data_IF_525685832535
#
_entry.id   IF_525685832535
#
_cell.length_a   1.000
_cell.length_b   1.000
_cell.length_c   1.000
_cell.angle_alpha   90.00
_cell.angle_beta   90.00
_cell.angle_gamma   90.00
#
_symmetry.space_group_name_H-M   'P 1'
#
loop_
_entity.id
_entity.type
_entity.pdbx_description
1 polymer ?
#
# COMPACT_ATOMS: atom_id res chain seq x y z
N UNK A 1 -36.38 11.60 -44.76
CA UNK A 1 -36.87 11.14 -43.22
C UNK A 1 -36.23 10.01 -42.62
N UNK A 2 -35.66 10.39 -41.21
CA UNK A 2 -35.16 9.91 -40.40
C UNK A 2 -33.88 8.72 -40.70
N UNK A 3 -33.16 8.95 -41.30
CA UNK A 3 -32.12 7.99 -40.74
C UNK A 3 -31.82 7.93 -39.39
N UNK A 4 -32.18 6.77 -38.80
CA UNK A 4 -31.79 6.62 -37.28
C UNK A 4 -30.46 6.70 -36.90
N UNK A 5 -29.93 7.62 -35.72
CA UNK A 5 -28.62 7.03 -35.57
C UNK A 5 -28.05 6.06 -34.67
N UNK A 6 -27.53 5.39 -35.42
CA UNK A 6 -26.83 4.20 -34.50
C UNK A 6 -25.62 5.02 -33.60
N UNK A 7 -26.40 5.08 -32.55
CA UNK A 7 -25.55 4.77 -31.13
C UNK A 7 -25.20 3.63 -30.85
N UNK A 8 -23.65 3.25 -31.73
CA UNK A 8 -22.58 2.29 -31.57
C UNK A 8 -21.69 3.14 -30.40
N UNK A 9 -22.33 2.22 -29.27
CA UNK A 9 -21.17 1.51 -27.95
C UNK A 9 -19.76 2.49 -28.50
N UNK A 10 -19.41 3.65 -27.97
CA UNK A 10 -17.36 3.44 -27.71
C UNK A 10 -17.28 2.74 -26.21
N UNK A 11 -17.55 1.66 -26.80
CA UNK A 11 -16.50 0.51 -26.18
C UNK A 11 -14.97 1.13 -26.29
N UNK A 12 -14.15 0.90 -24.87
CA UNK A 12 -13.29 -0.05 -24.27
C UNK A 12 -11.92 -0.09 -25.53
N UNK A 13 -11.03 1.40 -25.35
CA UNK A 13 -10.27 1.39 -26.16
C UNK A 13 -9.20 2.61 -24.78
N UNK A 14 -8.38 2.83 -24.18
CA UNK A 14 -7.23 1.72 -24.37
C UNK A 14 -6.09 1.34 -22.96
N UNK A 15 -6.45 0.58 -22.06
CA UNK A 15 -5.48 0.48 -21.02
C UNK A 15 -4.39 -0.08 -22.03
N UNK A 16 -3.97 1.48 -22.15
CA UNK A 16 -2.31 1.45 -22.61
C UNK A 16 -1.49 0.86 -21.63
N UNK A 17 -0.99 -0.38 -22.25
CA UNK A 17 0.53 -0.99 -21.52
C UNK A 17 1.46 0.30 -21.14
N UNK A 18 1.72 1.28 -20.77
CA UNK A 18 2.85 2.18 -20.21
C UNK A 18 3.33 1.42 -19.36
N UNK A 19 4.37 0.75 -19.43
CA UNK A 19 5.38 0.72 -18.32
C UNK A 19 6.26 1.83 -17.93
N UNK A 20 5.52 2.11 -16.80
CA UNK A 20 5.67 3.13 -16.32
C UNK A 20 7.65 3.09 -15.12
N UNK A 21 8.38 3.12 -15.48
CA UNK A 21 9.65 3.16 -15.46
C UNK A 21 10.44 4.13 -13.58
N UNK A 22 9.67 5.10 -13.42
CA UNK A 22 9.55 5.93 -12.10
C UNK A 22 8.29 6.49 -11.33
N UNK A 23 7.93 6.10 -10.21
CA UNK A 23 6.83 6.52 -9.23
C UNK A 23 6.50 8.31 -9.72
N UNK A 24 7.50 9.10 -9.95
CA UNK A 24 6.95 10.37 -10.30
C UNK A 24 6.45 10.13 -11.61
N UNK A 25 7.24 9.24 -12.74
CA UNK A 25 6.13 9.62 -14.01
C UNK A 25 5.09 9.13 -14.02
N UNK A 26 4.86 8.21 -12.96
CA UNK A 26 3.48 7.30 -12.50
C UNK A 26 2.65 8.30 -11.88
N UNK A 27 2.88 9.48 -11.13
CA UNK A 27 2.04 10.51 -10.76
C UNK A 27 1.45 11.57 -11.89
N UNK A 28 2.52 11.97 -12.67
CA UNK A 28 2.44 12.95 -13.99
C UNK A 28 1.50 12.52 -15.02
N UNK A 29 1.26 11.21 -15.28
CA UNK A 29 0.94 10.81 -16.16
C UNK A 29 -0.93 10.86 -15.96
N UNK A 30 -1.36 10.41 -14.47
CA UNK A 30 -3.05 10.68 -14.26
C UNK A 30 -3.48 11.84 -13.88
N UNK A 31 -2.19 12.93 -13.69
CA UNK A 31 -2.58 14.46 -13.22
C UNK A 31 -2.48 15.19 -14.81
N UNK A 32 -2.16 14.68 -15.69
CA UNK A 32 -2.47 15.12 -17.66
C UNK A 32 -3.98 14.34 -18.65
N UNK A 33 -3.55 13.16 -17.53
CA UNK A 33 -4.43 12.73 -18.87
C UNK A 33 -6.02 12.15 -17.99
N UNK A 34 -6.04 12.15 -17.01
CA UNK A 34 -7.11 11.46 -16.46
C UNK A 34 -8.05 12.80 -15.02
N UNK A 35 -7.03 14.10 -15.51
CA UNK A 35 -7.80 14.93 -14.27
C UNK A 35 -8.38 14.60 -12.95
N UNK A 36 -6.99 13.53 -12.52
CA UNK A 36 -7.06 12.98 -11.07
C UNK A 36 -6.49 14.05 -9.99
N UNK A 37 -6.42 14.66 -9.58
CA UNK A 37 -5.72 15.54 -8.64
C UNK A 37 -5.39 14.84 -7.56
N UNK A 38 -4.44 14.39 -7.64
CA UNK A 38 -2.97 13.33 -6.71
C UNK A 38 -2.48 14.63 -5.65
N UNK A 39 -3.60 14.45 -4.31
CA UNK A 39 -2.74 15.41 -3.32
C UNK A 39 -1.71 14.66 -2.76
N UNK A 40 -0.10 15.15 -2.85
CA UNK A 40 0.73 15.25 -2.18
C UNK A 40 0.79 16.39 -1.05
N UNK A 41 1.33 15.40 0.21
CA UNK A 41 0.97 16.22 1.71
C UNK A 41 2.63 16.03 1.99
N UNK A 42 3.40 17.06 2.50
CA UNK A 42 4.58 17.23 2.95
C UNK A 42 4.20 17.22 4.76
N UNK A 43 5.00 16.41 5.25
CA UNK A 43 4.90 16.90 7.29
C UNK A 43 6.23 16.74 7.41
N UNK A 44 6.59 17.59 8.64
CA UNK A 44 7.98 17.44 9.27
C UNK A 44 7.49 17.31 10.44
N UNK A 45 8.64 15.94 11.24
CA UNK A 45 8.31 15.87 12.61
C UNK A 45 9.58 16.16 13.49
N UNK A 46 9.73 16.04 14.55
CA UNK A 46 10.98 16.55 15.22
C UNK A 46 11.84 15.24 15.87
N UNK A 47 11.34 14.16 15.69
CA UNK A 47 12.11 13.09 15.86
C UNK A 47 11.75 11.91 15.00
N UNK A 48 12.45 11.03 14.68
CA UNK A 48 11.96 9.64 13.78
C UNK A 48 10.54 9.17 14.79
N UNK A 49 10.39 9.01 16.18
CA UNK A 49 9.58 7.94 17.08
C UNK A 49 8.21 8.90 16.77
N UNK A 50 8.39 10.02 16.35
CA UNK A 50 7.04 10.74 15.79
C UNK A 50 6.00 10.39 14.42
N UNK A 51 7.52 10.40 13.52
CA UNK A 51 6.95 9.94 12.45
C UNK A 51 6.43 8.46 12.54
N UNK A 52 6.90 7.41 13.04
CA UNK A 52 6.65 6.15 13.42
C UNK A 52 4.95 6.12 14.45
N UNK A 53 4.79 7.09 14.65
CA UNK A 53 3.51 6.90 15.35
C UNK A 53 2.51 7.55 14.92
N UNK A 54 2.55 8.59 13.84
CA UNK A 54 1.69 8.83 12.89
C UNK A 54 1.40 8.13 11.76
N UNK A 55 2.64 7.64 10.84
CA UNK A 55 3.12 6.59 10.58
C UNK A 55 1.64 5.14 10.62
N UNK A 56 1.80 4.95 12.12
CA UNK A 56 0.80 4.39 12.42
C UNK A 56 -0.44 4.01 12.32
N UNK A 57 -0.74 5.42 12.62
CA UNK A 57 -1.95 5.89 12.65
C UNK A 57 -2.59 5.75 10.60
N UNK A 58 -1.79 6.51 10.05
CA UNK A 58 -1.97 6.76 9.01
C UNK A 58 -2.01 4.88 8.05
N UNK A 59 -1.17 3.84 8.58
CA UNK A 59 -1.47 2.47 7.93
C UNK A 59 -2.63 1.83 8.67
N UNK A 60 -3.01 2.55 9.52
CA UNK A 60 -4.60 2.11 9.88
C UNK A 60 -5.67 2.28 8.70
N UNK A 61 -5.42 3.59 8.77
CA UNK A 61 -6.69 4.17 7.46
C UNK A 61 -6.58 3.69 6.24
N UNK A 62 -5.32 4.21 5.70
CA UNK A 62 -4.65 4.00 4.10
C UNK A 62 -3.72 2.68 4.08
N UNK A 63 -3.57 1.77 4.88
CA UNK A 63 -3.80 0.23 4.45
C UNK A 63 -2.59 -0.28 3.42
N UNK A 64 -0.85 0.40 3.84
CA UNK A 64 -0.27 -0.14 2.69
C UNK A 64 1.23 0.42 2.44
N UNK A 65 1.59 1.17 3.41
CA UNK A 65 2.96 1.42 2.60
C UNK A 65 3.87 1.38 3.70
N UNK A 66 5.00 0.17 2.93
CA UNK A 66 6.15 -0.64 2.91
C UNK A 66 6.93 -0.09 3.46
N UNK A 67 8.35 0.00 3.63
CA UNK A 67 9.75 0.07 3.19
C UNK A 67 10.38 -1.07 2.14
N UNK A 68 10.68 -0.51 0.84
CA UNK A 68 11.29 -1.37 -0.22
C UNK A 68 12.52 -1.53 -0.32
N UNK A 69 13.06 -0.56 0.46
CA UNK A 69 15.07 -0.71 0.20
C UNK A 69 15.51 -0.27 1.33
N UNK A 70 16.98 -1.15 1.59
CA UNK A 70 18.16 0.06 2.64
C UNK A 70 17.93 1.35 2.11
N UNK A 71 17.94 2.03 3.39
CA UNK A 71 17.88 3.36 3.64
C UNK A 71 19.13 4.06 2.73
N UNK A 72 18.67 4.68 1.82
CA UNK A 72 20.24 5.26 1.55
C UNK A 72 20.44 6.71 1.84
N UNK A 73 22.24 6.77 2.07
CA UNK A 73 22.83 8.32 2.18
C UNK A 73 22.57 9.18 1.10
N UNK A 74 22.24 10.40 1.77
CA UNK A 74 22.11 11.88 0.76
C UNK A 74 23.04 12.77 1.62
N UNK A 75 24.02 12.86 0.76
CA UNK A 75 25.20 13.54 1.91
C UNK A 75 25.30 13.29 3.35
N UNK A 76 24.80 14.24 4.59
CA UNK A 76 24.61 14.03 5.77
C UNK A 76 23.32 12.99 6.05
N UNK A 77 21.86 13.28 5.29
CA UNK A 77 21.24 12.86 5.53
C UNK A 77 20.84 11.79 5.36
N UNK A 78 19.75 10.77 5.61
CA UNK A 78 19.52 9.76 5.51
C UNK A 78 18.44 9.75 5.17
N UNK A 79 17.80 9.34 3.44
CA UNK A 79 16.72 8.97 2.85
C UNK A 79 16.33 7.61 2.77
N UNK A 80 14.75 7.31 3.23
CA UNK A 80 14.33 5.88 2.83
C UNK A 80 12.83 6.29 2.32
N UNK A 81 12.45 5.24 1.12
CA UNK A 81 11.48 5.20 0.42
C UNK A 81 10.66 3.92 0.85
N UNK A 82 9.22 3.89 0.97
CA UNK A 82 8.45 3.64 1.17
C UNK A 82 7.74 3.52 0.29
N UNK A 83 6.51 2.63 0.05
CA UNK A 83 5.91 1.97 -1.10
C UNK A 83 4.39 1.38 -0.54
N UNK A 84 3.29 1.22 -1.17
CA UNK A 84 2.19 0.37 -1.45
C UNK A 84 2.73 -1.24 -1.19
N UNK A 85 2.29 -2.37 -0.28
CA UNK A 85 2.88 -3.60 -0.24
C UNK A 85 1.88 -3.83 -1.35
N UNK A 86 1.30 -3.78 -2.39
CA UNK A 86 0.81 -4.33 -3.38
C UNK A 86 1.71 -3.73 -4.77
N UNK A 87 2.34 -2.34 -4.57
CA UNK A 87 3.22 -2.23 -5.86
C UNK A 87 3.93 -3.34 -6.12
N UNK A 88 4.11 -2.92 -7.58
CA UNK A 88 5.06 -4.02 -8.32
C UNK A 88 4.80 -5.14 -8.51
N UNK A 89 5.63 -5.75 -9.65
CA UNK A 89 5.31 -7.26 -10.10
C UNK A 89 5.69 -8.45 -9.19
N UNK A 90 5.12 -9.60 -9.16
CA UNK A 90 5.12 -11.00 -9.16
C UNK A 90 6.82 -11.19 -9.21
N UNK A 91 7.68 -11.95 -8.45
CA UNK A 91 8.77 -11.58 -9.07
C UNK A 91 8.54 -13.40 -9.43
N UNK A 92 8.57 -13.87 -10.90
CA UNK A 92 8.74 -15.59 -11.30
C UNK A 92 10.55 -16.03 -10.86
N UNK A 93 9.87 -17.42 -9.97
CA UNK A 93 11.41 -17.95 -9.73
C UNK A 93 11.91 -18.68 -11.03
N UNK A 94 13.02 -17.85 -11.17
CA UNK A 94 13.47 -18.53 -12.77
C UNK A 94 14.30 -20.02 -12.72
N UNK A 95 14.37 -20.48 -11.25
CA UNK A 95 15.15 -21.83 -11.06
C UNK A 95 14.38 -22.87 -11.03
N UNK A 96 14.57 -24.29 -11.34
CA UNK A 96 13.98 -25.65 -10.97
C UNK A 96 13.37 -25.78 -9.77
N UNK A 97 13.62 -25.05 -8.86
CA UNK A 97 12.68 -25.04 -7.32
C UNK A 97 12.23 -23.98 -7.54
N UNK A 98 11.18 -24.19 -8.01
CA UNK A 98 9.96 -23.27 -7.56
C UNK A 98 8.97 -23.45 -6.34
N UNK A 99 9.06 -22.82 -5.86
CA UNK A 99 7.97 -23.05 -4.42
C UNK A 99 6.34 -23.01 -4.90
N UNK A 100 6.04 -24.17 -4.38
CA UNK A 100 4.28 -23.81 -4.91
C UNK A 100 3.53 -21.92 -4.56
N UNK A 101 3.05 -21.65 -5.11
CA UNK A 101 2.31 -20.41 -5.38
C UNK A 101 1.55 -20.43 -3.46
N UNK A 102 1.01 -19.68 -2.53
CA UNK A 102 0.43 -19.51 -1.77
C UNK A 102 -0.87 -19.62 -1.60
N UNK A 103 -1.64 -20.43 -0.74
CA UNK A 103 -3.46 -20.20 -1.42
C UNK A 103 -4.08 -19.01 -1.74
N UNK A 104 -3.22 -18.37 -0.83
CA UNK A 104 -3.44 -16.59 -1.11
C UNK A 104 -3.36 -16.27 -2.25
N UNK A 105 -2.50 -16.84 -3.22
CA UNK A 105 -1.51 -16.00 -4.06
C UNK A 105 -0.38 -14.64 -3.60
N UNK A 106 -0.48 -13.92 -4.58
CA UNK A 106 0.65 -12.83 -4.32
C UNK A 106 0.17 -11.89 -3.64
N UNK A 107 0.24 -10.92 -3.03
CA UNK A 107 0.19 -9.86 -2.24
C UNK A 107 0.07 -8.91 -3.39
N UNK A 108 1.01 -8.92 -4.37
CA UNK A 108 1.39 -7.98 -5.54
C UNK A 108 0.25 -7.82 -7.04
N UNK A 109 -0.27 -6.99 -7.32
CA UNK A 109 -1.31 -6.61 -8.44
C UNK A 109 -0.76 -6.54 -9.64
N UNK A 110 0.40 -6.49 -9.93
CA UNK A 110 1.39 -6.38 -11.50
C UNK A 110 1.41 -5.44 -12.40
N UNK A 111 1.24 -4.16 -11.09
CA UNK A 111 0.84 -3.11 -11.52
C UNK A 111 1.82 -1.90 -10.49
N UNK A 112 2.21 -0.98 -11.06
CA UNK A 112 2.89 0.07 -9.61
C UNK A 112 1.66 1.00 -9.48
N UNK A 113 1.70 0.86 -7.91
CA UNK A 113 1.01 2.25 -7.08
C UNK A 113 1.73 3.65 -7.15
N UNK A 114 0.68 4.48 -7.09
CA UNK A 114 1.05 5.80 -6.82
C UNK A 114 1.41 6.51 -5.16
N UNK A 115 0.80 5.22 -4.62
CA UNK A 115 0.75 5.39 -3.21
C UNK A 115 2.50 5.60 -2.80
N UNK A 116 2.68 6.59 -2.15
CA UNK A 116 4.40 6.77 -1.56
C UNK A 116 4.60 7.22 -0.85
N UNK A 117 5.47 6.78 -0.07
CA UNK A 117 6.20 7.77 1.17
C UNK A 117 7.70 7.99 0.86
N UNK A 118 7.81 9.11 1.01
CA UNK A 118 9.59 9.35 1.03
C UNK A 118 10.07 10.06 1.99
N UNK A 119 10.93 9.74 3.01
CA UNK A 119 11.33 9.91 4.02
C UNK A 119 12.70 10.88 4.68
N UNK A 120 13.14 11.77 4.72
CA UNK A 120 14.75 12.17 4.74
C UNK A 120 14.41 12.49 6.33
N UNK A 121 15.82 11.98 7.12
CA UNK A 121 15.90 12.12 8.25
C UNK A 121 17.36 13.03 8.35
N UNK A 122 17.48 14.24 8.69
CA UNK A 122 18.35 14.57 8.96
C UNK A 122 19.52 14.32 9.96
N UNK A 123 20.59 14.07 9.86
CA UNK A 123 21.69 13.16 10.75
C UNK A 123 22.17 14.26 11.99
N UNK A 124 22.12 15.00 11.70
CA UNK A 124 22.58 16.46 12.67
C UNK A 124 21.35 17.09 13.57
N UNK A 125 20.30 17.35 12.86
CA UNK A 125 19.45 17.89 13.68
C UNK A 125 17.97 17.00 14.12
N UNK A 126 18.02 15.68 13.77
CA UNK A 126 17.18 14.71 14.23
C UNK A 126 15.83 15.15 13.67
N UNK A 127 15.30 15.85 12.47
CA UNK A 127 13.98 16.30 12.08
C UNK A 127 14.11 15.57 10.78
N UNK A 128 12.84 15.30 10.87
CA UNK A 128 12.39 14.23 9.71
C UNK A 128 11.45 14.85 9.40
N UNK A 129 11.36 14.92 7.23
CA UNK A 129 10.84 15.28 6.33
C UNK A 129 10.22 14.64 5.72
N UNK A 130 8.89 14.55 5.55
CA UNK A 130 8.48 13.28 5.08
C UNK A 130 7.14 14.13 3.75
N UNK A 131 7.50 13.47 2.51
CA UNK A 131 6.57 13.75 1.28
C UNK A 131 5.37 11.97 1.33
N UNK A 132 4.15 12.43 1.36
CA UNK A 132 3.53 11.39 1.16
C UNK A 132 2.23 11.69 0.28
N UNK A 133 1.95 10.79 0.01
CA UNK A 133 0.88 10.25 -0.90
C UNK A 133 0.13 9.15 -0.78
N UNK A 134 -0.88 9.39 -0.22
CA UNK A 134 -2.03 8.42 -0.10
C UNK A 134 -2.86 7.63 -1.04
N UNK A 135 -2.91 8.43 -1.95
CA UNK A 135 -3.72 8.10 -3.21
C UNK A 135 -3.24 6.93 -3.88
N UNK A 136 -3.97 5.77 -3.86
CA UNK A 136 -4.04 3.92 -4.65
C UNK A 136 -4.72 4.08 -6.01
N UNK A 137 -4.15 4.71 -7.43
CA UNK A 137 -4.98 4.88 -8.33
C UNK A 137 -5.04 3.84 -9.26
N UNK A 138 -4.43 2.85 -9.02
CA UNK A 138 -4.48 1.15 -9.49
C UNK A 138 -4.97 0.19 -9.12
N UNK A 139 -5.17 0.29 -7.89
CA UNK A 139 -5.86 -1.17 -7.00
C UNK A 139 -6.37 -0.48 -6.02
N UNK A 140 -7.43 -1.69 -5.32
CA UNK A 140 -8.24 -0.91 -4.34
C UNK A 140 -7.87 -1.94 -3.48
N UNK A 141 -8.01 -1.18 -2.19
CA UNK A 141 -7.76 -1.55 -0.29
C UNK A 141 -8.18 -3.13 -0.31
N UNK A 142 -7.13 -3.82 -0.34
CA UNK A 142 -7.72 -5.34 -0.10
C UNK A 142 -7.30 -5.54 1.37
N UNK A 143 -8.17 -6.06 2.02
CA UNK A 143 -8.02 -6.57 3.70
C UNK A 143 -7.12 -7.90 3.94
N UNK A 144 -7.46 -8.85 2.75
CA UNK A 144 -6.80 -10.18 2.75
C UNK A 144 -4.93 -9.88 3.11
N UNK A 145 -4.44 -9.06 2.72
CA UNK A 145 -3.23 -8.10 2.10
C UNK A 145 -2.50 -7.97 2.94
N UNK A 146 -2.89 -7.19 3.85
CA UNK A 146 -2.63 -6.45 4.87
C UNK A 146 -2.20 -7.47 6.38
N UNK A 147 -0.88 -6.73 6.76
CA UNK A 147 -0.34 -7.48 7.51
C UNK A 147 -0.77 -6.97 8.72
N UNK A 148 -1.54 -8.34 9.50
CA UNK A 148 -1.88 -8.23 11.21
C UNK A 148 -1.28 -7.56 11.79
N UNK A 149 -1.40 -6.44 12.70
CA UNK A 149 -1.04 -5.73 13.64
C UNK A 149 -0.12 -6.99 14.72
N UNK A 150 1.31 -6.65 15.09
CA UNK A 150 1.52 -7.25 16.29
C UNK A 150 0.94 -7.53 17.50
N UNK A 151 -0.07 -6.48 17.68
CA UNK A 151 -0.86 -6.33 19.14
C UNK A 151 -1.89 -7.29 19.03
N UNK A 152 -2.58 -7.45 17.92
CA UNK A 152 -3.56 -8.54 17.66
C UNK A 152 -2.53 -9.96 17.83
N UNK A 153 -1.25 -9.70 16.25
CA UNK A 153 -0.94 -10.95 16.86
C UNK A 153 -0.38 -11.80 18.24
N UNK A 154 -0.20 -11.28 19.44
CA UNK A 154 0.60 -11.01 20.82
C UNK A 154 -1.37 -12.02 21.36
N UNK A 155 -2.29 -10.94 21.44
CA UNK A 155 -3.22 -11.67 21.99
C UNK A 155 -3.98 -13.09 21.19
N UNK A 156 -3.81 -13.03 20.16
CA UNK A 156 -3.95 -14.29 19.31
C UNK A 156 -3.02 -15.30 20.16
N UNK A 157 -1.66 -15.10 20.36
CA UNK A 157 -0.95 -15.94 20.75
C UNK A 157 -1.05 -16.09 22.37
N UNK A 158 -1.43 -15.53 23.12
CA UNK A 158 -1.80 -15.51 24.24
C UNK A 158 -2.60 -16.55 24.79
N UNK A 159 -3.87 -16.31 24.06
CA UNK A 159 -5.42 -17.49 23.83
C UNK A 159 -5.19 -18.83 23.72
N UNK A 160 -4.09 -18.68 22.82
CA UNK A 160 -3.39 -19.93 21.81
C UNK A 160 -2.79 -21.08 23.39
N UNK A 161 -1.60 -19.71 23.98
CA UNK A 161 -0.77 -20.72 25.11
C UNK A 161 -1.87 -21.35 26.19
N UNK A 162 -3.27 -20.36 26.46
CA UNK A 162 -4.29 -20.52 27.26
C UNK A 162 -5.23 -21.91 27.22
N UNK A 163 -4.79 -22.07 26.22
CA UNK A 163 -5.52 -23.56 25.60
C UNK A 163 -6.46 -23.08 25.24
N UNK A 164 -7.30 -22.21 24.37
CA UNK A 164 -8.51 -21.45 24.02
C UNK A 164 -8.40 -21.85 22.54
N UNK A 165 -9.71 -22.84 21.91
CA UNK A 165 -9.52 -23.41 20.31
C UNK A 165 -10.04 -21.84 19.79
N UNK A 166 -9.29 -22.58 18.48
CA UNK A 166 -8.91 -21.44 17.36
C UNK A 166 -10.67 -20.75 16.93
N UNK A 167 -11.72 -21.93 17.00
CA UNK A 167 -13.02 -21.49 16.36
C UNK A 167 -13.70 -20.18 18.14
N UNK A 168 -13.44 -20.22 18.95
CA UNK A 168 -13.33 -19.33 19.84
C UNK A 168 -12.20 -18.21 19.94
N UNK A 169 -11.59 -17.95 19.66
CA UNK A 169 -10.76 -16.67 19.03
C UNK A 169 -11.25 -16.35 18.05
N UNK A 170 -11.56 -17.10 16.62
CA UNK A 170 -11.85 -16.36 15.85
C UNK A 170 -13.71 -15.58 16.12
N UNK A 171 -14.35 -16.40 16.85
CA UNK A 171 -15.84 -15.97 16.96
C UNK A 171 -15.47 -14.53 17.84
N UNK A 172 -14.40 -14.25 18.93
CA UNK A 172 -14.13 -13.26 19.86
C UNK A 172 -13.62 -12.47 18.98
N UNK A 173 -12.92 -12.67 18.02
CA UNK A 173 -12.98 -11.44 17.10
C UNK A 173 -13.76 -11.17 16.47
N UNK A 174 -14.59 -11.98 15.95
CA UNK A 174 -16.19 -11.42 14.87
C UNK A 174 -16.95 -10.43 15.86
N UNK A 175 -16.98 -10.95 17.31
CA UNK A 175 -17.59 -10.03 18.11
C UNK A 175 -17.64 -8.57 18.80
N UNK A 176 -15.93 -8.86 19.24
CA UNK A 176 -15.08 -7.63 18.89
C UNK A 176 -15.38 -5.93 17.90
N UNK A 177 -15.91 -6.52 16.85
CA UNK A 177 -15.90 -5.68 15.48
C UNK A 177 -17.48 -5.39 15.59
N UNK A 178 -17.76 -4.48 16.60
CA UNK A 178 -19.14 -4.11 16.45
C UNK A 178 -19.16 -2.64 15.51
N UNK A 179 -19.33 -2.90 13.48
CA UNK A 179 -18.92 -1.90 13.02
C UNK A 179 -19.42 -3.02 11.35
N UNK A 180 -20.03 -2.58 10.85
CA UNK A 180 -20.93 -2.97 9.11
C UNK A 180 -19.25 -3.13 8.42
N UNK A 181 -18.83 -4.32 8.15
CA UNK A 181 -17.76 -4.61 6.95
C UNK A 181 -18.63 -4.72 5.46
N UNK A 182 -18.73 -3.77 5.14
CA UNK A 182 -19.23 -3.27 4.19
C UNK A 182 -18.31 -4.35 3.32
N UNK A 183 -18.77 -5.07 2.15
CA UNK A 183 -18.01 -5.98 1.24
C UNK A 183 -17.59 -5.46 0.13
#
# INVERSE_FOLDING_TARGET
MRKASKILTFSAIYVAQCKVLSVAKLIEHPNQIHNKEIEITNHEFCSIDKFYEWKKGEESHSKSCVKNSASCMLGLNRKSYYYCNRSGMVRQSKGKHQRAPKVQGSCKTNEYCTAHMTVIEDAITKKVKVTYCSHHGNHKPEICHLRVPDEIKNVVAAKLAEGVTIERILDDVRDSVTGTIER
#
